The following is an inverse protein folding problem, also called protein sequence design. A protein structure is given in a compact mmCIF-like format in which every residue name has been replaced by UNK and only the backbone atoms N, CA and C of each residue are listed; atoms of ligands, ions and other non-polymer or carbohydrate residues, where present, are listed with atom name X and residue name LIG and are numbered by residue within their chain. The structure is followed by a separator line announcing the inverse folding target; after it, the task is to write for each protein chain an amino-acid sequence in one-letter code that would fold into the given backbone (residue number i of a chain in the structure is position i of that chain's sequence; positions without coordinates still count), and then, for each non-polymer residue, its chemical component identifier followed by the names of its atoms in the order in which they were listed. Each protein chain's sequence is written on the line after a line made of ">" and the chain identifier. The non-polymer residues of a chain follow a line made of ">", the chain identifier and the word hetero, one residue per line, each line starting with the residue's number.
data_IF_786298277492
#
_entry.id   IF_786298277492
#
_cell.length_a   1.000
_cell.length_b   1.000
_cell.length_c   1.000
_cell.angle_alpha   90.00
_cell.angle_beta   90.00
_cell.angle_gamma   90.00
#
_symmetry.space_group_name_H-M   'P 1'
#
loop_
_entity.id
_entity.type
_entity.pdbx_description
1 polymer ?
#
# COMPACT_ATOMS: atom_id res chain seq x y z
N UNK A 1 -7.62 -5.85 -2.85
CA UNK A 1 -7.50 -4.19 -3.72
C UNK A 1 -7.13 -4.06 -5.46
N UNK A 2 -5.61 -4.73 -4.99
CA UNK A 2 -4.92 -4.79 -6.36
C UNK A 2 -5.53 -6.23 -7.65
N UNK A 3 -6.21 -7.13 -6.82
CA UNK A 3 -6.82 -8.19 -7.63
C UNK A 3 -8.16 -7.77 -8.36
N UNK A 4 -8.84 -6.89 -7.25
CA UNK A 4 -10.03 -5.95 -8.44
C UNK A 4 -9.93 -4.67 -9.10
N UNK A 5 -9.03 -4.19 -9.67
CA UNK A 5 -8.06 -3.59 -10.21
C UNK A 5 -7.95 -4.50 -11.33
N UNK A 6 -6.96 -5.32 -11.64
CA UNK A 6 -6.32 -6.26 -12.29
C UNK A 6 -7.73 -6.76 -13.04
N UNK A 7 -8.41 -7.50 -12.40
CA UNK A 7 -10.02 -8.36 -12.85
C UNK A 7 -10.10 -7.24 -13.81
N UNK A 8 -10.83 -6.13 -13.40
CA UNK A 8 -11.53 -4.88 -14.44
C UNK A 8 -10.32 -5.14 -15.91
N UNK A 9 -8.84 -4.60 -15.62
CA UNK A 9 -7.82 -4.47 -16.53
C UNK A 9 -7.60 -5.56 -17.63
N UNK A 10 -7.69 -6.33 -17.13
CA UNK A 10 -7.52 -7.63 -17.76
C UNK A 10 -9.02 -7.96 -18.75
N UNK A 11 -10.31 -8.04 -17.88
CA UNK A 11 -11.32 -8.01 -18.71
C UNK A 11 -11.66 -7.04 -19.81
N UNK A 12 -10.91 -5.42 -19.54
CA UNK A 12 -10.87 -4.80 -20.90
C UNK A 12 -10.10 -4.79 -22.17
N UNK A 13 -8.62 -5.50 -21.45
CA UNK A 13 -7.90 -6.12 -22.33
C UNK A 13 -8.61 -7.23 -23.06
N UNK A 14 -9.28 -8.05 -22.31
CA UNK A 14 -9.67 -9.36 -23.16
C UNK A 14 -10.76 -8.79 -24.59
N UNK A 15 -11.39 -7.46 -24.19
CA UNK A 15 -12.30 -7.14 -25.05
C UNK A 15 -12.00 -6.52 -26.21
N UNK A 16 -10.50 -5.92 -25.71
CA UNK A 16 -9.63 -5.40 -27.27
C UNK A 16 -10.39 -3.57 -27.15
N UNK A 17 -11.30 -3.42 -26.18
CA UNK A 17 -11.66 -2.10 -25.98
C UNK A 17 -10.80 -0.94 -25.46
N UNK A 18 -10.39 -0.23 -25.79
CA UNK A 18 -9.15 0.74 -25.40
C UNK A 18 -9.71 1.73 -24.72
N UNK A 19 -11.14 2.30 -25.13
CA UNK A 19 -11.46 3.21 -24.90
C UNK A 19 -12.07 2.73 -23.11
N UNK A 20 -12.03 1.69 -23.21
CA UNK A 20 -12.87 1.46 -21.80
C UNK A 20 -11.67 1.38 -21.05
N UNK A 21 -10.93 0.88 -21.16
CA UNK A 21 -9.49 -0.01 -20.71
C UNK A 21 -9.01 1.74 -19.70
N UNK A 22 -9.43 2.66 -20.87
CA UNK A 22 -8.41 3.95 -20.18
C UNK A 22 -9.54 4.31 -19.36
N UNK A 23 -10.80 4.15 -19.30
CA UNK A 23 -11.91 4.66 -18.42
C UNK A 23 -11.53 3.92 -16.87
N UNK A 24 -11.39 1.92 -17.10
CA UNK A 24 -10.91 1.50 -15.84
C UNK A 24 -9.72 1.50 -15.31
N UNK A 25 -8.62 2.35 -15.71
CA UNK A 25 -7.51 2.75 -15.28
C UNK A 25 -7.91 3.96 -14.28
N UNK A 26 -8.54 4.88 -15.09
CA UNK A 26 -8.65 6.84 -14.75
C UNK A 26 -9.94 6.31 -12.98
N UNK A 27 -10.74 5.30 -13.59
CA UNK A 27 -11.76 4.90 -12.15
C UNK A 27 -10.94 4.52 -11.41
N UNK A 28 -10.24 3.54 -11.63
CA UNK A 28 -9.38 3.14 -10.54
C UNK A 28 -8.41 3.73 -9.79
N UNK A 29 -7.69 4.51 -10.37
CA UNK A 29 -6.54 6.04 -9.61
C UNK A 29 -7.72 6.74 -8.85
N UNK A 30 -8.89 7.33 -9.12
CA UNK A 30 -9.94 8.20 -8.37
C UNK A 30 -10.18 7.24 -7.23
N UNK A 31 -10.71 5.82 -7.59
CA UNK A 31 -11.00 5.09 -6.14
C UNK A 31 -9.72 5.07 -5.28
N UNK A 32 -8.84 4.47 -5.91
CA UNK A 32 -7.31 4.62 -4.80
C UNK A 32 -7.15 6.39 -4.34
N UNK A 33 -7.20 7.49 -4.53
CA UNK A 33 -7.10 8.55 -4.26
C UNK A 33 -8.14 9.03 -3.49
N UNK A 34 -9.45 8.23 -3.49
CA UNK A 34 -10.38 8.39 -2.91
C UNK A 34 -9.98 7.22 -1.38
N UNK A 35 -9.88 6.51 -1.21
CA UNK A 35 -9.13 5.71 0.11
C UNK A 35 -8.11 6.58 0.25
N UNK A 36 -7.19 6.73 -0.68
CA UNK A 36 -6.17 7.67 0.26
C UNK A 36 -6.29 8.72 1.18
N UNK A 37 -7.59 9.71 0.87
CA UNK A 37 -8.13 10.44 1.45
C UNK A 37 -8.37 10.14 2.66
N UNK A 38 -9.35 9.28 2.92
CA UNK A 38 -10.08 8.57 4.20
C UNK A 38 -8.96 7.78 4.89
N UNK A 39 -8.20 7.42 4.29
CA UNK A 39 -6.49 6.96 5.47
C UNK A 39 -5.94 8.13 5.79
N UNK A 40 -5.43 9.45 5.24
CA UNK A 40 -5.11 10.75 5.57
C UNK A 40 -6.02 11.12 6.64
N UNK A 41 -7.18 10.81 6.60
CA UNK A 41 -8.54 11.27 7.41
C UNK A 41 -8.44 10.62 8.87
N UNK A 42 -8.80 9.64 8.50
CA UNK A 42 -8.34 8.84 9.66
C UNK A 42 -7.27 8.52 10.54
N UNK A 43 -5.78 8.52 9.89
CA UNK A 43 -4.44 8.92 9.84
C UNK A 43 -4.40 10.09 11.24
N UNK A 44 -4.66 11.91 10.43
CA UNK A 44 -4.66 12.53 11.22
C UNK A 44 -5.52 12.97 12.29
N UNK A 45 -7.49 12.13 12.25
CA UNK A 45 -7.55 12.56 13.09
C UNK A 45 -7.67 11.12 14.64
N UNK A 46 -7.89 10.18 14.52
CA UNK A 46 -7.80 9.02 15.27
C UNK A 46 -6.37 8.98 15.14
N UNK A 47 -5.62 8.31 14.10
CA UNK A 47 -4.56 8.18 14.23
C UNK A 47 -3.11 8.97 15.57
N UNK A 48 -3.46 10.15 15.19
CA UNK A 48 -2.73 10.89 16.02
C UNK A 48 -3.12 11.45 17.35
N UNK A 49 -4.75 11.16 17.89
CA UNK A 49 -5.03 10.94 19.07
C UNK A 49 -4.67 9.63 19.41
N UNK A 50 -4.86 8.50 19.03
CA UNK A 50 -4.18 7.24 19.56
C UNK A 50 -2.42 7.40 19.94
N UNK A 51 -1.89 7.76 19.20
CA UNK A 51 -0.33 8.44 18.82
C UNK A 51 -0.07 9.01 20.30
N UNK A 52 -1.14 10.36 20.81
CA UNK A 52 -0.96 11.37 21.56
C UNK A 52 -1.27 10.46 23.24
N UNK A 53 -2.32 10.22 23.14
CA UNK A 53 -3.13 9.50 24.14
C UNK A 53 -2.85 8.27 24.82
N UNK A 54 -2.81 6.78 23.85
CA UNK A 54 -2.78 5.84 24.14
C UNK A 54 -1.26 4.96 24.23
N UNK A 55 -0.50 5.55 23.31
CA UNK A 55 1.17 5.07 23.05
C UNK A 55 1.59 5.91 24.54
N UNK A 56 2.69 4.71 25.03
CA UNK A 56 3.25 5.02 26.42
C UNK A 56 4.87 5.40 25.48
N UNK A 57 4.90 6.35 25.21
CA UNK A 57 6.21 7.08 24.44
C UNK A 57 7.14 7.74 24.93
N UNK A 58 8.41 7.66 25.38
CA UNK A 58 9.64 8.62 26.51
C UNK A 58 9.15 9.59 25.51
N UNK A 59 9.27 10.65 26.33
CA UNK A 59 9.31 12.34 25.89
C UNK A 59 10.13 12.70 25.50
N UNK A 60 11.61 12.20 25.39
CA UNK A 60 12.22 12.67 24.57
C UNK A 60 12.51 11.64 23.13
N UNK A 61 11.68 10.75 23.00
CA UNK A 61 11.13 10.02 21.58
C UNK A 61 9.89 10.77 21.22
N UNK A 62 9.00 11.21 21.62
CA UNK A 62 7.86 11.87 20.83
C UNK A 62 8.20 12.19 19.81
N UNK A 63 9.19 13.41 19.37
CA UNK A 63 9.17 13.80 18.35
C UNK A 63 9.95 13.13 16.68
N UNK A 64 10.64 11.80 17.28
CA UNK A 64 10.79 10.85 16.50
C UNK A 64 9.58 9.73 16.19
N UNK A 65 8.71 9.93 16.93
CA UNK A 65 7.68 9.11 16.86
C UNK A 65 6.44 9.77 15.99
N UNK A 66 6.39 11.07 16.13
CA UNK A 66 5.55 11.94 15.05
C UNK A 66 6.43 11.80 13.72
N UNK A 67 7.65 12.25 13.78
CA UNK A 67 8.03 11.97 12.17
C UNK A 67 8.08 10.47 11.77
N UNK A 68 8.24 9.51 12.56
CA UNK A 68 7.89 8.11 12.07
C UNK A 68 6.29 7.73 11.44
N UNK A 69 5.31 8.51 12.17
CA UNK A 69 3.79 8.48 11.97
C UNK A 69 4.09 9.11 10.74
N UNK A 70 4.12 10.39 10.67
CA UNK A 70 3.50 11.49 9.19
C UNK A 70 4.77 10.59 7.99
N UNK A 71 5.93 9.98 7.94
CA UNK A 71 6.61 9.41 6.81
C UNK A 71 6.00 8.28 6.47
N UNK A 72 5.03 7.30 7.59
CA UNK A 72 4.53 5.98 7.44
C UNK A 72 3.03 6.15 7.07
N UNK A 73 2.27 7.51 6.90
CA UNK A 73 1.11 7.56 6.19
C UNK A 73 1.52 8.37 4.83
N UNK A 74 2.39 9.23 4.62
CA UNK A 74 2.92 9.13 3.42
C UNK A 74 3.28 7.89 2.74
N UNK A 75 4.07 7.00 3.23
CA UNK A 75 4.37 5.81 2.80
C UNK A 75 3.17 5.13 2.46
N UNK A 76 1.74 5.22 2.90
CA UNK A 76 0.95 4.51 3.01
C UNK A 76 0.44 4.68 1.78
N UNK A 77 -0.10 6.39 1.54
CA UNK A 77 -0.76 7.17 0.22
C UNK A 77 0.18 6.62 -0.69
N UNK A 78 1.31 6.96 -0.78
CA UNK A 78 2.25 6.43 -2.32
C UNK A 78 2.01 5.48 -2.37
N UNK A 79 1.95 3.93 -1.64
CA UNK A 79 1.86 2.55 -1.49
C UNK A 79 0.00 2.29 -2.09
N UNK A 80 -0.83 2.87 -1.58
CA UNK A 80 -1.98 2.59 -2.02
C UNK A 80 -1.93 3.42 -3.75
N UNK A 81 -1.74 4.42 -3.82
CA UNK A 81 -1.88 5.26 -5.42
C UNK A 81 -0.62 4.44 -6.65
N UNK A 82 0.10 3.74 -5.97
CA UNK A 82 0.92 2.43 -6.72
C UNK A 82 -0.45 1.25 -7.51
N UNK A 83 -0.85 1.08 -6.75
CA UNK A 83 -2.01 -0.33 -6.46
C UNK A 83 -2.45 -0.34 -8.17
N UNK A 84 -3.20 0.82 -9.04
CA UNK A 84 -3.38 0.58 -10.51
C UNK A 84 -2.25 0.75 -11.39
N UNK A 85 -0.91 1.04 -10.97
CA UNK A 85 0.21 0.81 -11.94
C UNK A 85 0.44 -0.87 -11.96
N UNK A 86 0.71 -0.92 -10.62
CA UNK A 86 1.05 -2.61 -10.48
C UNK A 86 -0.14 -3.59 -11.50
N UNK A 87 -1.22 -2.95 -10.90
CA UNK A 87 -2.02 -4.18 -11.56
C UNK A 87 -2.51 -4.07 -13.35
N UNK A 88 -1.96 -2.94 -13.83
CA UNK A 88 -1.87 -2.79 -15.47
C UNK A 88 -0.54 -3.81 -15.52
N UNK A 89 0.71 -3.38 -15.35
CA UNK A 89 1.68 -4.42 -14.95
C UNK A 89 1.34 -6.01 -15.20
N UNK A 90 0.46 -6.23 -14.17
CA UNK A 90 0.45 -7.57 -14.21
C UNK A 90 -0.84 -8.10 -15.08
N UNK A 91 -1.55 -7.30 -15.41
CA UNK A 91 -2.77 -7.87 -16.53
C UNK A 91 -2.09 -7.44 -17.75
N UNK A 92 -1.24 -7.24 -17.87
CA UNK A 92 -0.97 -7.24 -19.70
C UNK A 92 0.45 -8.20 -19.53
N UNK A 93 0.22 -8.94 -18.64
CA UNK A 93 1.76 -10.38 -18.45
C UNK A 93 3.21 -9.89 -18.42
N UNK A 94 3.17 -8.54 -18.09
CA UNK A 94 4.59 -8.29 -17.79
C UNK A 94 5.30 -8.63 -16.58
N UNK A 95 5.04 -9.66 -16.56
CA UNK A 95 5.84 -10.48 -14.93
C UNK A 95 6.83 -10.10 -15.20
N UNK A 96 8.15 -9.88 -15.44
CA UNK A 96 9.56 -9.73 -16.11
C UNK A 96 9.49 -8.52 -14.90
N UNK A 97 9.23 -7.39 -15.17
CA UNK A 97 9.30 -5.85 -15.22
C UNK A 97 8.89 -5.77 -13.65
N UNK A 98 7.24 -6.55 -13.35
CA UNK A 98 7.38 -6.06 -12.14
C UNK A 98 8.09 -6.85 -11.24
N UNK A 99 9.17 -8.05 -11.73
CA UNK A 99 10.20 -8.76 -10.84
C UNK A 99 11.03 -8.26 -11.08
N UNK A 100 11.41 -7.17 -11.57
CA UNK A 100 12.87 -6.28 -11.30
C UNK A 100 12.37 -5.27 -10.45
N UNK A 101 11.48 -4.62 -10.57
CA UNK A 101 10.78 -3.63 -9.68
C UNK A 101 10.86 -3.65 -8.46
N UNK A 102 10.29 -5.55 -7.88
CA UNK A 102 10.17 -5.39 -6.84
C UNK A 102 11.62 -6.09 -6.04
N UNK A 103 12.50 -6.91 -6.79
CA UNK A 103 13.74 -6.84 -6.44
C UNK A 103 14.55 -5.44 -5.98
N UNK A 104 14.75 -4.46 -6.78
CA UNK A 104 15.12 -3.16 -7.06
C UNK A 104 14.33 -2.49 -5.47
N UNK A 105 13.42 -2.66 -5.45
CA UNK A 105 12.38 -2.24 -3.80
C UNK A 105 13.35 -2.92 -2.94
N UNK A 106 13.27 -4.33 -2.72
CA UNK A 106 13.66 -5.28 -1.65
C UNK A 106 15.28 -4.47 -1.65
N UNK A 107 16.49 -5.05 -2.57
CA UNK A 107 17.33 -4.64 -2.71
C UNK A 107 17.44 -2.65 -1.63
N UNK A 108 16.98 -2.06 -2.44
CA UNK A 108 16.91 -0.71 -1.46
C UNK A 108 16.48 -0.49 -0.04
N UNK A 109 15.24 -1.16 0.21
CA UNK A 109 14.97 -1.74 1.23
C UNK A 109 16.54 -2.27 2.58
N UNK A 110 17.21 -3.07 1.89
CA UNK A 110 18.16 -3.73 2.58
C UNK A 110 19.28 -2.57 2.98
N UNK A 111 19.61 -2.02 1.30
CA UNK A 111 20.46 -1.11 1.48
C UNK A 111 20.22 0.34 2.68
N UNK A 112 18.69 0.29 2.72
CA UNK A 112 19.18 1.55 4.17
C UNK A 112 19.69 0.93 5.36
N UNK A 113 18.50 -0.47 5.67
CA UNK A 113 19.18 -0.77 6.99
C UNK A 113 20.63 -1.12 7.12
N UNK A 114 21.31 -1.19 6.04
CA UNK A 114 23.00 -1.22 5.90
C UNK A 114 23.54 -0.12 6.75
N UNK A 115 22.82 1.30 5.60
CA UNK A 115 23.19 2.76 6.08
C UNK A 115 22.96 2.95 7.55
N UNK A 116 21.73 2.13 8.40
CA UNK A 116 21.53 2.96 9.44
C UNK A 116 22.34 2.67 10.56
N UNK A 117 23.15 1.52 9.85
CA UNK A 117 24.22 0.94 11.13
C UNK A 117 25.32 2.04 11.13
N UNK A 118 25.61 3.04 10.29
CA UNK A 118 26.87 3.85 9.88
C UNK A 118 26.47 5.33 9.91
N UNK A 119 25.11 5.39 9.78
CA UNK A 119 24.69 6.80 10.85
C UNK A 119 24.94 7.27 11.48
N UNK A 120 24.87 8.94 12.02
CA UNK A 120 25.51 9.05 13.24
C UNK A 120 23.95 10.15 13.77
N UNK A 121 22.63 10.32 13.07
CA UNK A 121 21.64 11.16 13.26
C UNK A 121 20.86 9.58 13.68
N UNK A 122 19.48 10.16 14.23
CA UNK A 122 18.52 9.32 14.97
C UNK A 122 18.20 8.59 13.85
N UNK A 123 18.28 6.54 14.15
CA UNK A 123 18.29 6.03 13.20
C UNK A 123 16.40 5.70 12.84
N UNK A 124 15.91 6.31 13.59
CA UNK A 124 14.04 5.57 13.88
C UNK A 124 13.57 6.70 12.19
N UNK A 125 14.29 8.08 12.69
CA UNK A 125 14.02 9.25 12.12
C UNK A 125 14.23 8.66 10.42
N UNK A 126 15.60 8.56 10.49
CA UNK A 126 16.42 8.32 8.96
C UNK A 126 15.50 7.45 7.91
N UNK A 127 15.41 6.45 9.18
CA UNK A 127 14.77 4.78 8.35
C UNK A 127 13.24 5.44 7.90
N UNK A 128 12.62 5.92 8.93
CA UNK A 128 11.25 6.63 8.08
C UNK A 128 11.27 7.53 6.93
N UNK A 129 11.85 8.48 6.76
CA UNK A 129 12.77 9.32 5.72
C UNK A 129 13.02 8.43 4.51
N UNK A 130 14.27 7.59 4.30
CA UNK A 130 14.38 7.41 3.28
C UNK A 130 13.37 5.82 2.93
N UNK A 131 12.90 5.25 3.75
CA UNK A 131 11.36 4.55 3.53
C UNK A 131 10.42 4.77 2.79
N UNK A 132 10.28 6.34 2.71
CA UNK A 132 9.16 7.11 2.44
C UNK A 132 10.15 7.23 0.93
N UNK A 133 11.07 7.73 1.05
CA UNK A 133 11.52 8.08 -0.22
C UNK A 133 11.76 7.14 -1.35
N UNK A 134 12.19 6.35 -0.82
CA UNK A 134 12.34 4.72 -1.55
C UNK A 134 10.63 4.60 -2.06
N UNK A 135 9.72 4.40 -1.37
CA UNK A 135 8.20 4.08 -2.30
C UNK A 135 7.74 5.55 -2.95
N UNK A 136 8.12 6.71 -2.75
CA UNK A 136 8.19 7.55 -3.46
C UNK A 136 8.74 6.95 -4.99
N UNK A 137 10.14 6.80 -4.87
CA UNK A 137 10.86 6.46 -5.64
C UNK A 137 10.76 5.32 -6.89
N UNK A 138 10.07 4.44 -6.23
CA UNK A 138 9.08 2.89 -6.86
C UNK A 138 8.18 3.66 -7.48
N UNK A 139 6.98 4.19 -6.70
CA UNK A 139 6.13 4.94 -7.30
C UNK A 139 5.99 5.80 -9.06
N UNK A 140 7.46 5.94 -8.66
CA UNK A 140 7.62 7.15 -10.08
C UNK A 140 7.81 5.92 -11.43
N UNK A 141 8.90 5.05 -10.43
CA UNK A 141 9.38 3.76 -11.25
C UNK A 141 8.25 3.09 -12.38
N UNK A 142 7.33 3.23 -11.44
CA UNK A 142 6.03 2.40 -11.98
C UNK A 142 5.25 3.37 -12.74
N UNK A 143 4.70 4.25 -12.74
CA UNK A 143 4.66 5.75 -13.07
C UNK A 143 5.05 5.34 -14.99
N UNK A 144 6.08 5.99 -14.62
CA UNK A 144 6.89 6.37 -15.90
C UNK A 144 7.08 4.92 -17.00
N UNK A 145 7.61 3.59 -16.06
CA UNK A 145 7.27 2.33 -17.08
C UNK A 145 5.68 2.30 -17.51
N UNK A 146 4.87 2.50 -16.73
CA UNK A 146 3.31 2.57 -17.84
C UNK A 146 3.19 3.44 -18.48
N UNK A 147 3.28 4.60 -17.99
CA UNK A 147 3.06 5.54 -18.98
C UNK A 147 3.77 5.46 -20.52
N UNK A 148 4.79 4.64 -20.64
CA UNK A 148 5.80 4.21 -21.36
C UNK A 148 5.61 3.25 -21.94
N UNK A 149 4.66 1.94 -21.95
CA UNK A 149 4.64 1.10 -22.59
C UNK A 149 3.26 0.76 -22.89
N UNK A 150 2.38 1.50 -21.71
CA UNK A 150 0.91 1.46 -21.82
C UNK A 150 0.38 2.64 -21.86
N UNK A 151 -0.46 2.95 -23.25
CA UNK A 151 -1.24 4.35 -23.57
C UNK A 151 -2.56 4.70 -22.48
N UNK A 152 -3.44 3.54 -22.08
CA UNK A 152 -4.55 3.65 -21.19
C UNK A 152 -4.08 4.13 -19.70
N UNK A 153 -2.59 4.09 -19.43
CA UNK A 153 -1.75 4.58 -18.27
C UNK A 153 -1.80 5.98 -18.13
N UNK A 154 -2.36 6.55 -18.84
CA UNK A 154 -2.43 8.42 -19.11
C UNK A 154 -3.44 8.65 -18.44
N UNK A 155 -3.53 9.31 -17.24
CA UNK A 155 -5.07 9.38 -17.00
C UNK A 155 -6.07 10.95 -17.56
N UNK A 156 -7.45 10.30 -17.62
CA UNK A 156 -7.91 11.35 -18.66
C UNK A 156 -9.35 11.37 -17.69
N UNK A 157 -9.45 12.73 -17.22
CA UNK A 157 -10.25 13.36 -16.09
C UNK A 157 -11.60 13.04 -16.81
N UNK A 158 -12.17 11.46 -16.97
CA UNK A 158 -13.48 10.65 -17.40
C UNK A 158 -13.83 10.19 -15.91
N UNK A 159 -15.11 11.05 -15.39
CA UNK A 159 -16.06 10.13 -14.24
C UNK A 159 -17.46 9.55 -15.20
N UNK A 160 -16.86 8.42 -14.80
CA UNK A 160 -17.90 7.10 -15.38
C UNK A 160 -18.29 6.46 -13.76
N UNK A 161 -19.68 7.24 -13.39
CA UNK A 161 -20.23 6.75 -12.25
C UNK A 161 -20.85 5.37 -12.19
N UNK A 162 -21.59 4.96 -13.19
CA UNK A 162 -21.51 3.47 -13.30
C UNK A 162 -20.73 2.10 -13.40
N UNK A 163 -19.21 2.81 -13.54
CA UNK A 163 -17.95 2.13 -13.38
C UNK A 163 -17.10 1.79 -11.91
N UNK A 164 -17.52 3.32 -11.62
CA UNK A 164 -17.37 3.67 -9.67
C UNK A 164 -17.53 3.17 -9.24
N UNK A 165 -19.02 2.99 -9.28
CA UNK A 165 -20.33 1.94 -8.46
C UNK A 165 -19.71 0.53 -8.65
N UNK A 166 -20.04 0.25 -9.51
CA UNK A 166 -19.37 -1.25 -10.29
C UNK A 166 -17.78 -1.68 -9.30
N UNK A 167 -16.82 -1.07 -9.85
CA UNK A 167 -15.78 -1.14 -9.06
C UNK A 167 -15.61 -0.96 -7.53
N UNK A 168 -15.84 0.18 -6.98
CA UNK A 168 -16.15 0.04 -5.50
C UNK A 168 -16.33 -0.87 -4.92
N UNK A 169 -17.75 -1.29 -5.38
CA UNK A 169 -19.05 -2.05 -4.80
C UNK A 169 -17.97 -3.66 -4.81
N UNK A 170 -16.89 -3.88 -5.98
CA UNK A 170 -16.51 -5.01 -5.70
C UNK A 170 -15.30 -5.10 -4.94
N UNK A 171 -14.66 -3.84 -4.69
CA UNK A 171 -13.66 -2.98 -3.71
C UNK A 171 -13.89 -3.60 -2.35
N UNK A 172 -15.03 -2.96 -1.56
CA UNK A 172 -15.61 -3.04 -0.82
C UNK A 172 -15.97 -4.56 -0.64
N UNK A 173 -16.74 -5.47 -0.99
CA UNK A 173 -16.61 -6.36 -0.80
C UNK A 173 -15.38 -7.52 -0.56
N UNK A 174 -14.67 -7.49 -1.43
CA UNK A 174 -13.07 -7.82 -1.63
C UNK A 174 -12.39 -7.81 0.04
N UNK A 175 -12.85 -6.11 0.18
CA UNK A 175 -12.15 -5.49 1.08
C UNK A 175 -12.72 -6.57 2.66
N UNK A 176 -13.64 -6.62 2.57
CA UNK A 176 -14.81 -7.39 4.02
C UNK A 176 -14.11 -8.56 4.00
N UNK A 177 -13.63 -9.40 3.02
CA UNK A 177 -12.92 -10.98 2.66
C UNK A 177 -11.82 -11.02 2.89
N UNK A 178 -11.01 -9.96 2.77
CA UNK A 178 -9.31 -9.78 2.99
C UNK A 178 -9.55 -9.48 4.63
N UNK A 179 -10.61 -8.43 5.40
CA UNK A 179 -10.34 -8.03 7.02
C UNK A 179 -10.72 -9.23 7.96
N UNK A 180 -11.90 -10.10 6.91
CA UNK A 180 -11.74 -11.33 7.91
C UNK A 180 -11.42 -12.37 7.86
N UNK A 181 -10.03 -12.36 6.51
CA UNK A 181 -8.87 -13.58 6.55
C UNK A 181 -7.38 -12.74 7.26
N UNK A 182 -7.42 -11.33 8.06
CA UNK A 182 -6.66 -10.69 8.94
C UNK A 182 -6.98 -10.79 10.26
N UNK A 183 -8.59 -10.60 10.24
CA UNK A 183 -9.13 -10.73 11.62
C UNK A 183 -9.08 -12.06 12.36
N UNK A 184 -9.04 -13.20 11.22
CA UNK A 184 -8.87 -14.79 11.52
C UNK A 184 -7.40 -15.04 11.96
N UNK A 185 -6.25 -14.44 11.29
CA UNK A 185 -5.21 -14.82 11.37
C UNK A 185 -4.52 -14.17 12.59
N UNK A 186 -4.61 -13.21 12.55
CA UNK A 186 -3.55 -11.62 13.33
C UNK A 186 -4.47 -11.90 14.43
N UNK A 187 -6.18 -11.41 13.90
CA UNK A 187 -6.85 -11.35 15.76
C UNK A 187 -6.92 -12.65 16.46
N UNK A 188 -6.71 -14.08 15.83
CA UNK A 188 -6.54 -14.96 16.67
C UNK A 188 -4.63 -14.94 17.37
N UNK A 189 -4.08 -14.48 16.98
CA UNK A 189 -2.47 -14.27 17.76
C UNK A 189 -2.80 -13.23 18.41
N UNK A 190 -3.54 -11.85 18.37
CA UNK A 190 -3.74 -11.07 19.37
C UNK A 190 -4.79 -11.41 20.79
N UNK A 191 -5.26 -12.51 20.50
CA UNK A 191 -6.03 -13.01 21.67
C UNK A 191 -5.21 -13.90 22.34
N UNK A 192 -5.09 -14.64 21.67
CA UNK A 192 -3.69 -15.72 22.42
C UNK A 192 -2.61 -15.08 23.09
N UNK A 193 -1.67 -14.06 22.32
CA UNK A 193 -1.20 -12.87 23.31
C UNK A 193 -1.57 -12.44 24.68
N UNK A 194 -3.23 -11.82 24.58
CA UNK A 194 -3.73 -11.33 25.49
C UNK A 194 -4.21 -12.51 26.95
N UNK A 195 -4.56 -13.66 26.57
CA UNK A 195 -5.00 -14.57 27.62
C UNK A 195 -3.49 -15.68 28.16
N UNK A 196 -2.91 -15.85 27.52
CA UNK A 196 -1.49 -16.63 27.21
C UNK A 196 -0.18 -16.10 27.01
N UNK A 197 -0.08 -15.13 26.83
CA UNK A 197 1.02 -14.50 26.63
C UNK A 197 1.94 -14.91 25.40
N UNK A 198 3.00 -14.33 25.13
CA UNK A 198 4.14 -14.23 23.95
C UNK A 198 4.94 -15.71 23.78
N UNK A 199 4.62 -16.57 25.28
CA UNK A 199 5.25 -17.93 25.40
C UNK A 199 4.09 -18.94 23.92
N UNK A 200 3.28 -18.85 24.11
CA UNK A 200 2.43 -19.33 23.01
C UNK A 200 2.09 -19.13 21.24
N UNK A 201 2.10 -17.63 21.38
CA UNK A 201 2.29 -17.12 19.95
C UNK A 201 3.58 -17.68 19.18
N UNK A 202 4.70 -17.74 20.20
CA UNK A 202 5.78 -18.03 19.12
C UNK A 202 5.49 -19.95 18.53
N UNK A 203 5.33 -20.60 18.96
CA UNK A 203 5.26 -22.20 18.22
C UNK A 203 3.98 -21.65 17.59
N UNK A 204 3.08 -20.84 17.62
CA UNK A 204 2.07 -21.07 16.52
C UNK A 204 2.54 -20.19 15.17
N UNK A 205 3.39 -19.26 15.06
CA UNK A 205 4.27 -18.32 14.45
C UNK A 205 4.88 -19.23 13.48
N UNK A 206 5.34 -20.55 13.86
CA UNK A 206 6.36 -21.34 13.29
C UNK A 206 5.40 -22.71 12.37
N UNK A 207 3.71 -22.55 12.93
CA UNK A 207 2.83 -23.96 12.52
C UNK A 207 1.56 -23.16 11.77
N UNK A 208 1.76 -22.11 11.04
CA UNK A 208 1.20 -21.34 10.26
C UNK A 208 2.32 -20.74 9.08
N UNK A 209 2.90 -21.00 9.03
CA UNK A 209 4.08 -20.76 8.13
C UNK A 209 4.29 -22.06 6.89
#
# INVERSE_FOLDING_TARGET
>A
MSSATQRFITYAIGKGDQQQLEKVFSTSLQIHALISLVVVILGETIGLWFLYEKLVIPDDRMTAAVWVYQCSILAAIVSIMSVPYNASIVAHEKMSAFAYISILEVSLKLFIVLMLVLSPWDKLITYAVFYFLIQLLIRCIYARYCSKNFPESKYHHVFHYPLLKEMGSFAGWSFWGNLAAILYTDGLNMMLNMFFGPLVNAPRGIAVQ
#
